data_IF_863436154701
#
_entry.id   IF_863436154701
#
_cell.length_a   1.000
_cell.length_b   1.000
_cell.length_c   1.000
_cell.angle_alpha   90.00
_cell.angle_beta   90.00
_cell.angle_gamma   90.00
#
_symmetry.space_group_name_H-M   'P 1'
#
loop_
_entity.id
_entity.type
_entity.pdbx_description
1 polymer ?
#
# COMPACT_ATOMS: atom_id res chain seq x y z
N UNK A 1 1.15 -14.65 33.62
CA UNK A 1 0.06 -15.07 32.33
C UNK A 1 0.73 -13.89 31.10
N UNK A 2 0.90 -14.41 30.48
CA UNK A 2 1.39 -13.63 28.75
C UNK A 2 0.73 -13.16 27.84
N UNK A 3 0.18 -12.28 27.95
CA UNK A 3 -0.74 -11.85 26.89
C UNK A 3 -0.41 -10.57 26.65
N UNK A 4 0.94 -9.95 25.99
CA UNK A 4 1.51 -8.90 25.60
C UNK A 4 2.38 -9.07 24.41
N UNK A 5 2.46 -10.20 23.70
CA UNK A 5 3.13 -10.20 22.53
C UNK A 5 2.36 -10.96 21.17
N UNK A 6 0.82 -10.17 21.33
CA UNK A 6 0.33 -11.44 19.82
C UNK A 6 0.20 -9.52 19.84
N UNK A 7 0.34 -8.41 19.80
CA UNK A 7 -0.50 -7.47 18.87
C UNK A 7 0.61 -6.38 18.41
N UNK A 8 1.79 -6.88 18.17
CA UNK A 8 3.07 -6.19 17.53
C UNK A 8 3.29 -6.42 16.16
N UNK A 9 2.65 -7.74 15.70
CA UNK A 9 3.19 -8.30 14.14
C UNK A 9 1.75 -7.69 13.26
N UNK A 10 0.35 -7.35 14.08
CA UNK A 10 -0.95 -6.50 13.33
C UNK A 10 -0.17 -5.28 12.90
N UNK A 11 0.95 -4.34 13.27
CA UNK A 11 0.78 -3.18 12.91
C UNK A 11 1.85 -2.38 12.35
N UNK A 12 2.54 -3.13 11.15
CA UNK A 12 3.81 -2.79 10.55
C UNK A 12 4.06 -2.40 9.78
N UNK A 13 2.62 -2.30 8.87
CA UNK A 13 2.09 -1.93 7.67
C UNK A 13 1.55 -0.94 7.15
N UNK A 14 1.16 0.18 8.13
CA UNK A 14 1.32 1.50 8.09
C UNK A 14 2.36 2.07 8.01
N UNK A 15 3.15 2.08 7.66
CA UNK A 15 4.11 2.78 7.25
C UNK A 15 4.26 3.47 6.00
N UNK A 16 4.57 4.92 5.94
CA UNK A 16 4.86 5.54 4.34
C UNK A 16 6.52 4.61 4.17
N UNK A 17 6.06 4.19 2.67
CA UNK A 17 7.74 3.69 1.91
C UNK A 17 8.17 4.79 1.37
N UNK A 18 9.29 5.03 1.58
CA UNK A 18 10.45 5.79 0.56
C UNK A 18 11.67 4.80 0.05
N UNK A 19 11.28 5.08 -1.71
CA UNK A 19 12.34 4.11 -2.46
C UNK A 19 12.33 5.58 -3.26
N UNK A 20 14.07 5.68 -3.17
CA UNK A 20 14.92 6.39 -4.28
C UNK A 20 14.16 8.02 -4.36
N UNK A 21 13.24 8.57 -5.60
CA UNK A 21 12.21 9.96 -5.69
C UNK A 21 10.85 9.62 -5.26
N UNK A 22 10.51 8.21 -5.29
CA UNK A 22 9.15 7.46 -4.68
C UNK A 22 8.67 8.02 -3.16
N UNK A 23 7.59 8.26 -2.98
CA UNK A 23 7.28 8.74 -1.13
C UNK A 23 5.95 8.14 -1.69
N UNK A 24 5.73 7.00 -0.78
CA UNK A 24 4.09 6.32 -0.90
C UNK A 24 3.46 6.44 0.98
N UNK A 25 3.18 7.56 1.11
CA UNK A 25 2.06 7.84 2.27
C UNK A 25 1.00 7.28 2.73
N UNK A 26 1.08 6.88 3.72
CA UNK A 26 -0.11 5.55 4.05
C UNK A 26 -0.83 5.84 4.97
N UNK A 27 -2.20 6.28 5.14
CA UNK A 27 -2.90 6.83 6.55
C UNK A 27 -4.27 6.28 6.48
N UNK A 28 -5.14 6.43 7.73
CA UNK A 28 -6.37 5.48 7.25
C UNK A 28 -7.23 6.88 7.14
N UNK A 29 -8.00 6.98 6.89
CA UNK A 29 -8.99 8.29 6.84
C UNK A 29 -9.95 8.83 8.42
N UNK A 30 -10.20 9.86 8.52
CA UNK A 30 -10.69 10.65 9.55
C UNK A 30 -12.28 9.11 10.16
N UNK A 31 -13.11 8.69 9.51
CA UNK A 31 -13.84 7.51 9.70
C UNK A 31 -13.48 6.34 9.66
N UNK A 32 -12.27 6.11 9.65
CA UNK A 32 -11.52 4.61 9.87
C UNK A 32 -11.57 3.74 9.17
N UNK A 33 -12.76 3.96 7.55
CA UNK A 33 -13.07 2.61 7.23
C UNK A 33 -12.20 2.86 5.38
N UNK A 34 -11.52 3.91 5.50
CA UNK A 34 -10.38 4.00 4.07
C UNK A 34 -9.16 3.85 4.29
N UNK A 35 -8.26 3.14 4.05
CA UNK A 35 -6.74 3.18 3.80
C UNK A 35 -6.59 3.53 3.11
N UNK A 36 -5.64 4.97 2.65
CA UNK A 36 -5.40 6.19 1.57
C UNK A 36 -3.38 5.68 1.12
N UNK A 37 -3.47 5.33 0.40
CA UNK A 37 -2.21 5.24 -0.18
C UNK A 37 -1.47 6.86 -1.37
N UNK A 38 -1.14 7.82 -1.06
CA UNK A 38 -0.52 9.46 -1.26
C UNK A 38 0.67 8.63 -2.00
N UNK A 39 0.71 8.76 -3.44
CA UNK A 39 1.93 8.44 -4.35
C UNK A 39 2.77 9.81 -4.51
N UNK A 40 3.49 10.26 -4.39
CA UNK A 40 4.39 10.96 -4.29
C UNK A 40 5.97 11.18 -5.02
N UNK A 41 6.15 11.75 -5.74
CA UNK A 41 7.54 12.20 -6.57
C UNK A 41 7.50 11.63 -7.88
N UNK A 42 8.27 10.31 -7.84
CA UNK A 42 8.71 9.56 -8.92
C UNK A 42 9.30 7.92 -9.51
N UNK A 43 8.59 7.35 -10.19
CA UNK A 43 8.91 6.56 -9.91
C UNK A 43 9.68 5.69 -10.94
N UNK A 44 11.26 5.55 -10.87
CA UNK A 44 11.91 5.35 -12.10
C UNK A 44 13.18 4.19 -11.87
N UNK A 45 12.95 3.20 -11.10
CA UNK A 45 13.49 1.80 -10.63
C UNK A 45 13.07 0.99 -11.52
N UNK A 46 14.45 0.49 -12.14
CA UNK A 46 14.61 -0.47 -13.19
C UNK A 46 13.58 -2.04 -12.75
N UNK A 47 13.92 -1.80 -11.22
CA UNK A 47 13.19 -3.55 -11.25
C UNK A 47 12.12 -2.41 -9.47
N UNK A 48 10.65 -1.86 -9.46
CA UNK A 48 10.32 -1.23 -8.87
C UNK A 48 9.46 -2.36 -8.20
N UNK A 49 9.68 -3.73 -8.23
CA UNK A 49 8.00 -4.77 -8.32
C UNK A 49 9.09 -4.95 -6.65
N UNK A 50 10.40 -5.38 -7.12
CA UNK A 50 11.46 -6.34 -5.57
C UNK A 50 10.88 -4.97 -4.02
N UNK A 51 10.62 -3.98 -4.20
CA UNK A 51 10.07 -3.31 -3.38
C UNK A 51 8.72 -3.24 -2.80
N UNK A 52 7.95 -2.99 -4.45
CA UNK A 52 6.75 -2.28 -4.33
C UNK A 52 5.38 -3.58 -4.03
N UNK A 53 5.96 -4.64 -4.49
CA UNK A 53 5.07 -6.06 -4.45
C UNK A 53 4.92 -6.17 -2.62
N UNK A 54 6.10 -6.55 -2.25
CA UNK A 54 5.87 -6.59 -0.98
C UNK A 54 5.75 -5.72 0.11
N UNK A 55 5.34 -4.56 -0.31
CA UNK A 55 4.92 -3.31 0.39
C UNK A 55 3.41 -3.39 0.24
N UNK A 56 2.74 -3.27 -1.18
CA UNK A 56 1.32 -3.43 -1.65
C UNK A 56 0.81 -4.68 -0.96
N UNK A 57 1.30 -6.19 -1.53
CA UNK A 57 0.95 -7.22 -0.21
C UNK A 57 0.60 -6.97 1.36
N UNK A 58 1.38 -5.95 1.66
CA UNK A 58 1.18 -5.86 3.29
C UNK A 58 -0.12 -5.35 3.09
N UNK A 59 -0.12 -4.57 2.85
CA UNK A 59 -1.17 -3.21 2.57
C UNK A 59 -2.58 -3.71 2.22
N UNK A 60 -2.81 -4.75 1.57
CA UNK A 60 -3.78 -5.10 0.57
C UNK A 60 -4.18 -6.48 1.94
N UNK A 61 -3.23 -7.08 2.46
CA UNK A 61 -3.78 -7.73 4.08
C UNK A 61 -4.56 -6.90 5.36
N UNK A 62 -3.50 -6.04 5.40
CA UNK A 62 -4.05 -4.73 6.32
C UNK A 62 -5.54 -4.53 6.22
N UNK A 63 -5.40 -4.32 5.10
CA UNK A 63 -6.64 -3.68 4.28
C UNK A 63 -8.19 -4.96 4.13
N UNK A 64 -7.93 -5.92 4.46
CA UNK A 64 -8.40 -7.20 4.80
C UNK A 64 -8.58 -7.43 5.96
N UNK A 65 -7.87 -7.06 6.44
CA UNK A 65 -8.10 -7.79 8.02
C UNK A 65 -9.17 -7.06 9.14
N UNK A 66 -8.52 -5.28 8.30
CA UNK A 66 -10.01 -4.69 9.16
C UNK A 66 -10.79 -4.11 8.39
N UNK A 67 -11.37 -4.25 7.28
CA UNK A 67 -12.64 -4.18 6.20
C UNK A 67 -12.18 -3.03 5.60
N UNK A 68 -11.28 -2.55 5.73
CA UNK A 68 -11.10 -1.11 4.98
C UNK A 68 -11.02 -0.93 3.44
N UNK A 69 -11.71 -0.01 2.91
CA UNK A 69 -11.38 0.25 1.17
C UNK A 69 -10.03 1.09 1.21
N UNK A 70 -9.61 0.37 -0.15
CA UNK A 70 -7.92 1.23 -0.20
C UNK A 70 -8.42 2.08 -1.69
N UNK A 71 -7.77 3.18 -0.94
CA UNK A 71 -7.42 4.14 -2.48
C UNK A 71 -6.34 4.18 -2.45
N UNK A 72 -6.05 4.79 -3.91
CA UNK A 72 -4.73 4.85 -4.54
C UNK A 72 -4.43 6.54 -4.94
N UNK A 73 -4.19 7.57 -3.96
CA UNK A 73 -4.04 8.67 -5.20
C UNK A 73 -2.29 8.67 -5.32
N UNK A 74 -2.59 8.95 -6.79
CA UNK A 74 -1.49 9.54 -7.69
C UNK A 74 -1.50 11.09 -8.20
N UNK A 75 -2.35 11.70 -7.37
CA UNK A 75 -2.21 13.36 -8.11
C UNK A 75 -0.90 13.78 -7.87
N UNK A 76 0.15 13.45 -6.79
CA UNK A 76 1.44 14.07 -6.74
C UNK A 76 1.91 13.13 -6.95
N UNK A 77 2.12 12.42 -7.70
CA UNK A 77 3.19 11.15 -8.74
C UNK A 77 3.34 12.35 -10.18
N UNK A 78 4.44 12.79 -9.83
CA UNK A 78 5.28 13.22 -10.95
C UNK A 78 5.14 12.72 -12.71
N UNK A 79 6.18 11.07 -12.49
CA UNK A 79 6.47 10.36 -12.94
C UNK A 79 6.50 8.39 -12.51
N UNK A 80 5.77 7.91 -13.32
CA UNK A 80 6.25 6.57 -13.38
C UNK A 80 6.51 5.76 -14.56
N UNK A 81 7.64 4.85 -14.12
CA UNK A 81 8.11 4.38 -15.73
C UNK A 81 7.05 2.99 -15.74
N UNK A 82 7.59 2.60 -16.95
CA UNK A 82 6.72 1.25 -17.19
C UNK A 82 6.51 -0.06 -16.31
N UNK A 83 7.55 -0.10 -15.61
CA UNK A 83 7.99 -1.32 -14.68
C UNK A 83 7.38 -0.64 -13.42
N UNK A 84 6.38 0.36 -12.85
CA UNK A 84 5.59 0.57 -11.71
C UNK A 84 4.60 0.41 -12.30
N UNK A 85 3.92 0.03 -13.28
CA UNK A 85 2.46 -0.13 -13.77
C UNK A 85 2.04 -1.89 -13.37
N UNK A 86 3.58 -2.43 -13.77
CA UNK A 86 2.28 -4.11 -13.16
C UNK A 86 2.09 -4.50 -11.36
N UNK A 87 2.80 -4.22 -11.13
CA UNK A 87 2.86 -4.06 -8.98
C UNK A 87 1.18 -3.31 -9.21
N UNK A 88 1.10 -1.85 -9.64
CA UNK A 88 -0.22 -1.80 -9.40
C UNK A 88 -1.50 -2.63 -10.27
N UNK A 89 -1.26 -2.93 -11.35
CA UNK A 89 -2.16 -3.87 -11.73
C UNK A 89 -2.31 -5.09 -11.01
N UNK A 90 -1.32 -5.77 -10.42
CA UNK A 90 -1.59 -6.65 -9.42
C UNK A 90 -2.38 -6.80 -8.12
N UNK A 91 -1.83 -5.04 -7.82
CA UNK A 91 -2.81 -5.28 -5.97
C UNK A 91 -4.24 -4.77 -6.72
N UNK A 92 -4.51 -4.19 -7.83
CA UNK A 92 -5.89 -4.12 -8.16
C UNK A 92 -6.55 -4.87 -8.50
N UNK A 93 -6.17 -6.47 -9.05
CA UNK A 93 -6.11 -8.15 -9.28
C UNK A 93 -6.90 -8.39 -7.87
N UNK A 94 -5.90 -8.23 -7.10
CA UNK A 94 -6.09 -9.41 -5.80
C UNK A 94 -7.28 -8.30 -4.61
N UNK A 95 -7.35 -6.67 -4.68
CA UNK A 95 -8.53 -5.94 -4.41
C UNK A 95 -9.67 -6.99 -4.62
N UNK A 96 -9.67 -6.87 -5.98
CA UNK A 96 -10.99 -7.78 -6.94
C UNK A 96 -11.50 -9.18 -5.82
N UNK A 97 -10.01 -9.87 -6.28
CA UNK A 97 -9.77 -11.41 -5.85
C UNK A 97 -10.89 -11.24 -4.28
N UNK A 98 -10.42 -10.82 -3.46
CA UNK A 98 -10.29 -10.33 -2.21
C UNK A 98 -12.00 -9.58 -1.80
N UNK A 99 -12.43 -9.52 -2.68
CA UNK A 99 -13.45 -7.88 -2.30
C UNK A 99 -13.53 -6.98 -1.33
N UNK A 100 -11.89 -6.31 -1.66
CA UNK A 100 -11.89 -5.33 -0.63
C UNK A 100 -12.20 -4.35 -1.89
N UNK A 101 -13.45 -3.07 -1.37
CA UNK A 101 -13.55 -2.09 -2.14
C UNK A 101 -12.37 -0.90 -2.73
N UNK A 102 -12.22 -0.90 -3.73
CA UNK A 102 -11.20 0.07 -4.28
C UNK A 102 -11.87 1.38 -5.12
#
# INVERSE_FOLDING_TARGET
MRLERYNDAVNVFMQSLEQGNLKIDASVDADGQRLLLKWIGKSVDADPAAVLDTYLDGVVKTAAQNGYSLEMDFSSLDYMNSSTVPPIIRVIGDLHRQNIPG
#
